data_IF_730854633297
#
_entry.id   IF_730854633297
#
_cell.length_a   1.000
_cell.length_b   1.000
_cell.length_c   1.000
_cell.angle_alpha   90.00
_cell.angle_beta   90.00
_cell.angle_gamma   90.00
#
_symmetry.space_group_name_H-M   'P 1'
#
loop_
_entity.id
_entity.type
_entity.pdbx_description
1 polymer ?
#
# COMPACT_ATOMS: atom_id res chain seq x y z
N UNK A 1 -20.56 -51.38 -54.55
CA UNK A 1 -20.97 -49.40 -54.90
C UNK A 1 -22.10 -48.94 -54.52
N UNK A 2 -21.24 -48.52 -52.74
CA UNK A 2 -21.52 -47.41 -51.98
C UNK A 2 -21.61 -45.84 -52.05
N UNK A 3 -22.69 -45.14 -52.37
CA UNK A 3 -22.55 -43.81 -52.58
C UNK A 3 -21.98 -43.45 -51.72
N UNK A 4 -20.93 -42.21 -51.73
CA UNK A 4 -20.05 -41.65 -51.59
C UNK A 4 -20.58 -40.31 -50.29
N UNK A 5 -20.78 -39.48 -49.15
CA UNK A 5 -21.24 -38.82 -48.40
C UNK A 5 -20.71 -37.58 -49.02
N UNK A 6 -22.05 -36.69 -49.25
CA UNK A 6 -21.86 -35.37 -49.60
C UNK A 6 -21.05 -34.51 -48.49
N UNK A 7 -20.26 -34.19 -48.61
CA UNK A 7 -19.54 -32.81 -47.92
C UNK A 7 -20.42 -31.63 -47.67
N UNK A 8 -21.18 -31.79 -46.55
CA UNK A 8 -21.57 -30.69 -46.34
C UNK A 8 -20.58 -28.87 -46.09
N UNK A 9 -20.61 -28.20 -47.02
CA UNK A 9 -20.24 -26.93 -46.67
C UNK A 9 -20.82 -26.30 -45.49
N UNK A 10 -19.91 -25.95 -44.69
CA UNK A 10 -20.57 -25.42 -43.47
C UNK A 10 -20.17 -23.79 -44.01
N UNK A 11 -21.53 -23.24 -44.27
CA UNK A 11 -21.53 -21.44 -44.04
C UNK A 11 -21.06 -20.90 -42.93
N UNK A 12 -20.14 -21.21 -42.68
CA UNK A 12 -19.24 -19.70 -41.76
C UNK A 12 -19.88 -18.47 -42.29
N UNK A 13 -20.82 -17.56 -41.97
CA UNK A 13 -21.01 -16.12 -41.95
C UNK A 13 -19.93 -15.91 -42.15
N UNK A 14 -19.36 -14.48 -42.62
CA UNK A 14 -18.31 -13.67 -42.76
C UNK A 14 -18.48 -12.92 -41.18
N UNK A 15 -17.69 -13.32 -40.16
CA UNK A 15 -17.37 -12.64 -38.79
C UNK A 15 -16.75 -11.00 -39.54
N UNK A 16 -17.95 -10.16 -38.73
CA UNK A 16 -17.81 -8.68 -39.21
C UNK A 16 -16.31 -8.75 -38.39
N UNK A 17 -15.11 -8.68 -39.46
CA UNK A 17 -13.76 -7.82 -38.72
C UNK A 17 -13.94 -6.42 -38.04
N UNK A 18 -13.17 -6.56 -36.89
CA UNK A 18 -13.43 -5.12 -36.05
C UNK A 18 -12.90 -4.32 -37.00
N UNK A 19 -13.39 -3.07 -37.08
CA UNK A 19 -13.16 -1.97 -38.07
C UNK A 19 -12.16 -1.02 -37.35
N UNK A 20 -11.17 -1.06 -37.85
CA UNK A 20 -9.57 -0.14 -37.49
C UNK A 20 -10.65 1.15 -36.66
N UNK A 21 -11.20 2.06 -36.99
CA UNK A 21 -11.97 2.99 -36.34
C UNK A 21 -12.28 2.70 -34.77
N UNK A 22 -12.61 1.75 -34.71
CA UNK A 22 -13.57 1.33 -33.84
C UNK A 22 -13.09 0.65 -32.35
N UNK A 23 -11.61 0.30 -32.73
CA UNK A 23 -10.43 0.20 -31.70
C UNK A 23 -9.90 1.51 -30.59
N UNK A 24 -9.89 2.43 -31.28
CA UNK A 24 -9.26 3.97 -30.26
C UNK A 24 -10.38 4.51 -30.35
N UNK A 25 -11.46 4.79 -31.25
CA UNK A 25 -13.30 4.61 -30.85
C UNK A 25 -13.44 4.63 -29.02
N UNK A 26 -13.51 3.33 -29.10
CA UNK A 26 -13.93 2.65 -27.78
C UNK A 26 -13.02 3.49 -26.66
N UNK A 27 -11.53 3.15 -26.84
CA UNK A 27 -10.81 3.39 -26.00
C UNK A 27 -10.60 4.96 -25.09
N UNK A 28 -11.37 5.96 -26.00
CA UNK A 28 -11.22 7.17 -26.13
C UNK A 28 -12.56 7.42 -25.35
N UNK A 29 -13.44 6.67 -25.57
CA UNK A 29 -14.97 7.06 -25.13
C UNK A 29 -14.92 6.56 -23.78
N UNK A 30 -14.63 5.54 -23.80
CA UNK A 30 -14.35 5.25 -22.04
C UNK A 30 -13.77 5.83 -20.94
N UNK A 31 -12.44 6.37 -21.79
CA UNK A 31 -11.70 7.66 -21.24
C UNK A 31 -12.76 8.88 -21.14
N UNK A 32 -12.82 9.10 -22.00
CA UNK A 32 -14.35 10.75 -21.80
C UNK A 32 -14.85 10.18 -20.12
N UNK A 33 -15.76 9.49 -20.59
CA UNK A 33 -17.17 9.00 -19.26
C UNK A 33 -16.24 8.52 -18.25
N UNK A 34 -15.29 8.08 -18.41
CA UNK A 34 -14.32 8.15 -16.55
C UNK A 34 -14.27 9.09 -16.22
N UNK A 35 -13.28 10.12 -17.05
CA UNK A 35 -13.03 11.38 -16.57
C UNK A 35 -14.56 12.31 -16.00
N UNK A 36 -15.15 12.26 -16.87
CA UNK A 36 -17.31 12.51 -16.60
C UNK A 36 -17.87 12.06 -15.23
N UNK A 37 -16.77 10.82 -14.43
CA UNK A 37 -17.30 10.26 -13.31
C UNK A 37 -18.33 9.33 -14.31
N UNK A 38 -18.65 9.09 -15.14
CA UNK A 38 -19.95 8.22 -15.30
C UNK A 38 -20.13 6.72 -15.74
N UNK A 39 -19.73 5.79 -14.50
CA UNK A 39 -19.17 4.68 -14.48
C UNK A 39 -19.82 3.47 -15.00
N UNK A 40 -21.31 3.71 -15.52
CA UNK A 40 -22.25 3.21 -15.56
C UNK A 40 -22.26 3.28 -16.94
N UNK A 41 -22.07 4.58 -17.64
CA UNK A 41 -22.28 4.57 -18.90
C UNK A 41 -20.98 3.81 -19.44
N UNK A 42 -19.65 4.00 -18.95
CA UNK A 42 -18.46 3.56 -19.44
C UNK A 42 -18.39 1.84 -19.64
N UNK A 43 -19.23 1.28 -18.53
CA UNK A 43 -19.63 -0.23 -18.21
C UNK A 43 -19.98 -0.70 -19.61
N UNK A 44 -21.41 -0.22 -19.50
CA UNK A 44 -22.80 -0.30 -21.15
C UNK A 44 -21.53 -0.26 -22.53
N UNK A 45 -21.07 1.02 -21.62
CA UNK A 45 -20.14 0.99 -23.86
C UNK A 45 -19.64 -0.13 -23.78
N UNK A 46 -18.28 -0.47 -23.12
CA UNK A 46 -17.41 -1.67 -23.33
C UNK A 46 -18.63 -3.14 -23.40
N UNK A 47 -19.87 -3.15 -22.44
CA UNK A 47 -20.12 -4.26 -22.98
C UNK A 47 -21.00 -4.63 -24.32
N UNK A 48 -21.45 -3.34 -24.88
CA UNK A 48 -21.89 -3.34 -26.05
C UNK A 48 -20.96 -3.88 -27.25
N UNK A 49 -19.35 -3.13 -26.81
CA UNK A 49 -18.42 -3.73 -27.83
C UNK A 49 -17.93 -5.18 -27.35
N UNK A 50 -18.49 -5.66 -26.69
CA UNK A 50 -17.91 -7.02 -26.47
C UNK A 50 -18.44 -7.99 -26.86
N UNK A 51 -20.30 -7.25 -27.32
CA UNK A 51 -20.88 -8.30 -27.81
C UNK A 51 -20.87 -8.14 -29.18
N UNK A 52 -20.72 -7.30 -29.50
CA UNK A 52 -20.47 -6.63 -31.30
C UNK A 52 -19.10 -7.86 -32.05
N UNK A 53 -18.37 -7.48 -30.97
CA UNK A 53 -17.23 -8.14 -31.49
C UNK A 53 -16.32 -9.29 -30.06
N UNK A 54 -16.95 -10.56 -30.05
CA UNK A 54 -16.94 -11.34 -29.26
C UNK A 54 -15.26 -12.24 -28.79
N UNK A 55 -14.39 -11.71 -30.16
CA UNK A 55 -13.14 -12.23 -30.03
C UNK A 55 -11.80 -10.69 -30.13
N UNK A 56 -12.86 -9.84 -29.28
CA UNK A 56 -11.96 -8.63 -29.29
C UNK A 56 -11.31 -8.59 -27.70
N UNK A 57 -10.42 -8.77 -27.16
CA UNK A 57 -10.04 -8.47 -26.43
C UNK A 57 -9.94 -7.05 -24.86
N UNK A 58 -9.65 -6.13 -26.29
CA UNK A 58 -9.71 -4.15 -25.41
C UNK A 58 -11.04 -4.23 -24.58
N UNK A 59 -12.34 -4.29 -24.84
CA UNK A 59 -13.54 -4.28 -24.17
C UNK A 59 -13.55 -5.12 -22.76
N UNK A 60 -13.77 -6.16 -22.76
CA UNK A 60 -12.71 -6.44 -21.41
C UNK A 60 -12.11 -6.51 -20.73
N UNK A 61 -10.67 -5.44 -21.11
CA UNK A 61 -10.00 -4.85 -20.69
C UNK A 61 -10.41 -3.72 -20.01
N UNK A 62 -11.00 -2.34 -21.26
CA UNK A 62 -11.59 -1.74 -20.80
C UNK A 62 -12.31 -1.92 -19.55
N UNK A 63 -13.13 -2.99 -19.30
CA UNK A 63 -14.48 -2.82 -18.89
C UNK A 63 -13.42 -3.71 -17.40
N UNK A 64 -12.92 -4.17 -16.89
CA UNK A 64 -11.99 -4.41 -16.04
C UNK A 64 -11.25 -3.19 -15.31
N UNK A 65 -10.85 -2.26 -16.13
CA UNK A 65 -10.28 -0.94 -15.55
C UNK A 65 -11.46 -0.26 -15.24
N UNK A 66 -12.80 0.05 -15.95
CA UNK A 66 -13.82 0.64 -15.20
C UNK A 66 -14.26 0.31 -13.63
N UNK A 67 -14.08 -1.28 -13.89
CA UNK A 67 -13.94 -1.86 -12.44
C UNK A 67 -13.11 -1.33 -11.32
N UNK A 68 -11.75 -1.47 -12.14
CA UNK A 68 -10.63 -0.85 -10.81
C UNK A 68 -10.90 0.47 -10.10
N UNK A 69 -11.06 1.20 -11.07
CA UNK A 69 -11.89 2.70 -10.87
C UNK A 69 -12.96 2.73 -10.12
N UNK A 70 -13.80 1.90 -9.91
CA UNK A 70 -14.87 1.74 -9.10
C UNK A 70 -14.54 1.10 -7.81
N UNK A 71 -13.30 0.28 -7.50
CA UNK A 71 -12.96 -0.43 -6.21
C UNK A 71 -13.38 -1.58 -6.55
N UNK A 72 -13.92 -2.01 -7.46
CA UNK A 72 -14.77 -3.62 -7.55
C UNK A 72 -14.05 -4.94 -8.21
N UNK A 73 -12.73 -4.92 -7.11
CA UNK A 73 -11.59 -5.95 -7.44
C UNK A 73 -12.04 -6.95 -8.06
N UNK A 74 -13.20 -8.03 -7.95
CA UNK A 74 -13.44 -9.38 -8.42
C UNK A 74 -13.77 -9.24 -9.56
N UNK A 75 -14.78 -8.15 -10.12
CA UNK A 75 -14.98 -7.72 -11.43
C UNK A 75 -13.34 -7.71 -12.72
N UNK A 76 -12.73 -6.71 -11.41
CA UNK A 76 -11.70 -6.92 -12.37
C UNK A 76 -10.56 -7.83 -13.25
N UNK A 77 -10.91 -9.10 -12.01
CA UNK A 77 -10.32 -10.22 -12.21
C UNK A 77 -10.37 -10.85 -13.12
N UNK A 78 -12.44 -10.84 -12.93
CA UNK A 78 -13.20 -11.84 -14.31
C UNK A 78 -13.04 -11.28 -15.41
N UNK A 79 -12.94 -9.78 -15.66
CA UNK A 79 -12.60 -9.04 -17.20
C UNK A 79 -11.26 -9.10 -17.14
N UNK A 80 -10.09 -9.54 -16.46
CA UNK A 80 -8.56 -9.85 -16.81
C UNK A 80 -8.62 -10.97 -17.47
N UNK A 81 -9.21 -12.07 -16.78
CA UNK A 81 -9.47 -13.19 -17.12
C UNK A 81 -9.59 -13.95 -18.44
N UNK A 82 -10.93 -12.76 -18.79
CA UNK A 82 -11.50 -12.82 -19.91
C UNK A 82 -10.76 -12.05 -21.05
N UNK A 83 -9.97 -11.23 -20.77
CA UNK A 83 -9.63 -10.58 -21.56
C UNK A 83 -8.32 -11.35 -22.33
N UNK A 84 -7.34 -11.98 -21.13
CA UNK A 84 -6.06 -12.73 -21.34
C UNK A 84 -7.01 -13.99 -22.02
N UNK A 85 -7.76 -14.91 -21.99
CA UNK A 85 -8.87 -15.55 -22.57
C UNK A 85 -8.76 -15.59 -24.24
N UNK A 86 -8.48 -14.48 -24.61
CA UNK A 86 -8.86 -13.65 -25.75
C UNK A 86 -7.55 -13.15 -26.28
N UNK A 87 -7.14 -13.04 -26.10
CA UNK A 87 -5.29 -12.50 -25.96
C UNK A 87 -4.13 -12.51 -24.45
N UNK A 88 -3.29 -13.90 -25.11
CA UNK A 88 -2.93 -14.43 -23.77
C UNK A 88 -1.41 -12.97 -23.52
N UNK A 89 -1.39 -12.14 -24.69
CA UNK A 89 0.04 -11.36 -24.46
C UNK A 89 -0.51 -9.96 -23.79
N UNK A 90 -1.39 -9.78 -23.38
CA UNK A 90 -1.48 -8.51 -22.84
C UNK A 90 -0.95 -8.29 -21.50
N UNK A 91 0.30 -8.02 -21.40
CA UNK A 91 1.00 -7.67 -20.16
C UNK A 91 0.75 -6.60 -19.27
N UNK A 92 0.05 -5.46 -19.64
CA UNK A 92 -1.15 -4.93 -19.20
C UNK A 92 -2.09 -5.32 -18.20
N UNK A 93 -3.21 -6.53 -18.78
CA UNK A 93 -3.82 -7.40 -18.00
C UNK A 93 -3.04 -8.32 -16.95
N UNK A 94 -2.17 -8.89 -17.57
CA UNK A 94 -1.19 -9.93 -16.34
C UNK A 94 -0.64 -8.86 -15.14
N UNK A 95 -0.63 -7.48 -15.67
CA UNK A 95 0.13 -6.59 -13.87
C UNK A 95 -0.99 -6.48 -13.24
N UNK A 96 -2.15 -6.34 -14.07
CA UNK A 96 -3.45 -6.24 -13.05
C UNK A 96 -3.65 -7.19 -12.32
N UNK A 97 -3.58 -8.51 -12.82
CA UNK A 97 -4.51 -9.65 -12.03
C UNK A 97 -2.88 -10.00 -10.91
N UNK A 98 -1.69 -9.47 -11.19
CA UNK A 98 -0.44 -9.52 -10.53
C UNK A 98 -0.86 -8.61 -9.15
N UNK A 99 -1.40 -7.64 -9.15
CA UNK A 99 -1.81 -6.30 -8.25
C UNK A 99 -2.43 -7.05 -7.39
N UNK A 100 -3.87 -7.52 -7.95
CA UNK A 100 -5.53 -8.07 -7.88
C UNK A 100 -4.60 -9.21 -6.67
N UNK A 101 -4.27 -10.37 -7.12
CA UNK A 101 -3.92 -11.30 -6.49
C UNK A 101 -2.73 -11.03 -5.60
N UNK A 102 -2.05 -9.72 -5.68
CA UNK A 102 -1.22 -9.81 -4.22
C UNK A 102 -1.91 -8.53 -3.21
N UNK A 103 -3.26 -7.68 -3.55
CA UNK A 103 -4.27 -7.58 -2.45
C UNK A 103 -5.00 -8.29 -1.76
N UNK A 104 -5.11 -9.55 -2.67
CA UNK A 104 -6.37 -10.82 -1.73
C UNK A 104 -4.91 -11.47 -1.36
N UNK A 105 -3.48 -11.20 -1.22
CA UNK A 105 -3.18 -12.41 -0.33
C UNK A 105 -2.37 -13.93 -1.42
N UNK A 106 -3.14 -13.90 -2.72
CA UNK A 106 -2.76 -15.17 -3.69
C UNK A 106 -1.13 -14.46 -4.16
N UNK A 107 -0.16 -15.08 -3.09
CA UNK A 107 1.11 -14.54 -3.54
C UNK A 107 1.93 -15.49 -4.64
N UNK A 108 1.62 -16.53 -5.00
CA UNK A 108 1.75 -17.37 -6.23
C UNK A 108 1.54 -17.19 -7.30
N UNK A 109 -0.49 -16.65 -7.02
CA UNK A 109 -0.80 -16.12 -8.27
C UNK A 109 0.30 -15.10 -8.80
N UNK A 110 0.07 -14.02 -7.65
CA UNK A 110 1.16 -12.67 -7.65
C UNK A 110 2.69 -12.92 -8.66
N UNK A 111 2.54 -13.99 -7.99
CA UNK A 111 4.69 -14.09 -8.48
C UNK A 111 4.33 -14.59 -9.96
N UNK A 112 3.43 -15.63 -10.23
CA UNK A 112 3.28 -15.80 -11.68
C UNK A 112 2.98 -14.90 -12.43
N UNK A 113 1.72 -14.62 -12.10
CA UNK A 113 1.69 -13.21 -13.19
C UNK A 113 2.66 -12.20 -13.28
N UNK A 114 3.28 -11.46 -12.10
CA UNK A 114 4.37 -10.99 -12.36
C UNK A 114 5.50 -11.04 -13.19
N UNK A 115 5.64 -12.60 -13.60
CA UNK A 115 6.48 -13.34 -14.35
C UNK A 115 6.43 -13.32 -15.93
N UNK A 116 5.19 -13.87 -16.10
CA UNK A 116 4.49 -12.98 -17.42
C UNK A 116 4.69 -11.59 -17.84
N UNK A 117 4.61 -10.99 -17.11
CA UNK A 117 4.74 -9.44 -17.57
C UNK A 117 6.15 -9.52 -17.58
N UNK A 118 6.83 -9.79 -16.65
CA UNK A 118 8.61 -9.84 -17.24
C UNK A 118 8.97 -10.47 -18.62
N UNK A 119 8.67 -11.72 -18.66
CA UNK A 119 8.55 -12.39 -19.64
C UNK A 119 7.78 -11.49 -21.16
N UNK A 120 6.85 -11.03 -21.33
CA UNK A 120 6.10 -10.28 -22.25
C UNK A 120 6.49 -9.03 -22.38
N UNK A 121 7.42 -8.04 -21.78
CA UNK A 121 7.77 -6.64 -22.03
C UNK A 121 8.87 -6.55 -20.83
N UNK A 122 10.12 -7.44 -20.95
CA UNK A 122 11.19 -7.62 -20.48
C UNK A 122 12.00 -6.01 -20.19
N UNK A 123 11.40 -5.46 -21.00
CA UNK A 123 12.48 -3.82 -21.12
C UNK A 123 11.03 -2.45 -20.81
N UNK A 124 10.26 -3.10 -20.97
CA UNK A 124 8.97 -1.73 -21.09
C UNK A 124 8.55 -1.74 -19.52
N UNK A 125 7.87 -0.41 -19.11
CA UNK A 125 7.61 0.10 -17.68
C UNK A 125 6.79 -1.25 -16.90
N UNK A 126 6.05 -1.88 -17.64
CA UNK A 126 5.47 -2.84 -17.22
C UNK A 126 5.97 -3.75 -16.48
N UNK A 127 7.41 -4.11 -16.78
CA UNK A 127 8.43 -5.37 -16.49
C UNK A 127 9.13 -4.66 -15.23
N UNK A 128 9.41 -3.65 -15.05
CA UNK A 128 9.96 -2.87 -14.52
C UNK A 128 9.41 -2.46 -12.95
N UNK A 129 8.13 -1.95 -13.49
CA UNK A 129 6.97 -2.23 -11.96
C UNK A 129 6.89 -3.94 -11.61
N UNK A 130 6.62 -4.77 -12.39
CA UNK A 130 6.62 -5.85 -11.88
C UNK A 130 7.76 -6.77 -10.79
N UNK A 131 9.22 -6.69 -11.67
CA UNK A 131 10.31 -6.66 -11.02
C UNK A 131 10.19 -6.28 -9.48
N UNK A 132 9.78 -4.79 -9.43
CA UNK A 132 9.83 -3.82 -7.84
C UNK A 132 9.15 -4.76 -7.36
N UNK A 133 7.74 -5.00 -7.35
CA UNK A 133 6.34 -4.75 -6.93
C UNK A 133 6.76 -6.74 -6.18
N UNK A 134 7.25 -7.53 -7.37
CA UNK A 134 7.87 -9.04 -6.74
C UNK A 134 9.01 -8.81 -5.99
N UNK A 135 9.93 -8.20 -6.02
CA UNK A 135 11.20 -7.71 -5.01
C UNK A 135 10.68 -7.23 -3.57
N UNK A 136 9.37 -6.19 -3.86
CA UNK A 136 8.56 -6.13 -2.57
C UNK A 136 7.82 -7.36 -1.52
N UNK A 137 7.43 -8.18 -2.51
CA UNK A 137 6.68 -9.54 -1.96
C UNK A 137 7.39 -10.42 -1.86
N UNK A 138 8.86 -10.81 -2.00
CA UNK A 138 9.77 -11.71 -1.70
C UNK A 138 10.77 -10.70 -0.14
N UNK A 139 10.25 -10.02 -0.44
CA UNK A 139 11.25 -9.24 1.09
C UNK A 139 10.36 -9.54 2.23
N UNK A 140 8.85 -9.08 1.93
CA UNK A 140 7.93 -9.58 2.93
C UNK A 140 7.86 -10.89 3.67
N UNK A 141 7.46 -11.55 2.14
CA UNK A 141 7.41 -13.06 2.61
C UNK A 141 8.95 -13.24 3.63
N UNK A 142 9.86 -13.08 3.15
CA UNK A 142 11.36 -13.57 3.98
C UNK A 142 11.22 -13.35 5.25
N UNK A 143 10.47 -12.05 5.70
CA UNK A 143 10.33 -12.08 7.02
C UNK A 143 9.57 -12.75 8.08
N UNK A 144 10.20 -13.62 8.69
CA UNK A 144 9.45 -15.05 9.55
C UNK A 144 8.28 -14.53 10.70
N UNK A 145 7.84 -13.21 10.79
CA UNK A 145 6.79 -12.26 11.36
C UNK A 145 6.28 -12.69 10.46
N UNK A 146 5.95 -12.44 9.89
CA UNK A 146 4.72 -12.05 8.30
C UNK A 146 4.79 -13.79 7.93
N UNK A 147 5.82 -14.46 7.92
CA UNK A 147 5.36 -15.53 6.58
C UNK A 147 5.33 -17.19 7.91
N UNK A 148 5.36 -16.99 8.92
CA UNK A 148 4.82 -17.70 10.37
C UNK A 148 3.63 -16.80 11.40
N UNK A 149 2.84 -17.52 11.57
CA UNK A 149 1.62 -16.92 12.56
C UNK A 149 2.35 -16.73 13.76
N UNK A 150 3.95 -16.36 14.29
CA UNK A 150 4.29 -16.27 15.06
C UNK A 150 4.07 -15.92 16.56
N UNK A 151 2.68 -14.92 16.38
CA UNK A 151 2.27 -13.92 17.46
C UNK A 151 1.82 -14.99 18.77
N UNK A 152 2.57 -14.99 19.27
CA UNK A 152 2.55 -16.33 20.82
C UNK A 152 2.30 -15.32 21.75
N UNK A 153 1.43 -14.81 22.99
CA UNK A 153 1.62 -13.92 24.04
C UNK A 153 2.69 -14.17 24.85
N UNK A 154 3.51 -15.56 24.64
CA UNK A 154 4.70 -15.86 25.61
C UNK A 154 5.85 -15.22 24.77
N UNK A 155 6.06 -14.88 23.57
CA UNK A 155 7.15 -14.19 22.72
C UNK A 155 7.02 -12.72 23.12
N UNK A 156 6.12 -12.30 23.43
CA UNK A 156 6.08 -10.68 24.37
C UNK A 156 6.39 -10.20 25.70
N UNK A 157 6.56 -11.39 26.32
CA UNK A 157 6.88 -11.70 27.76
C UNK A 157 8.15 -12.09 28.40
N UNK A 158 8.83 -13.24 26.74
CA UNK A 158 10.07 -13.70 27.18
C UNK A 158 11.37 -12.39 26.67
N UNK A 159 10.62 -11.41 25.78
CA UNK A 159 11.39 -9.97 25.61
C UNK A 159 11.95 -9.41 27.12
N UNK A 160 10.63 -9.57 27.76
CA UNK A 160 10.84 -8.89 28.93
C UNK A 160 11.69 -9.04 30.34
N UNK A 161 12.10 -10.66 29.66
CA UNK A 161 13.02 -11.10 30.86
C UNK A 161 14.38 -11.12 30.81
N UNK A 162 14.94 -11.11 29.73
CA UNK A 162 16.74 -10.93 29.30
C UNK A 162 17.39 -9.69 29.94
N UNK A 163 16.57 -8.26 29.85
CA UNK A 163 17.07 -7.32 30.18
C UNK A 163 17.96 -6.97 31.32
N UNK A 164 18.40 -7.58 32.01
CA UNK A 164 19.31 -7.25 33.21
C UNK A 164 20.21 -6.11 32.47
N UNK A 165 20.18 -4.90 32.54
CA UNK A 165 20.38 -3.48 32.18
C UNK A 165 19.90 -2.29 32.54
N UNK A 166 19.54 -1.58 33.44
CA UNK A 166 19.11 -0.63 33.75
C UNK A 166 20.10 1.06 32.80
N UNK A 167 19.95 0.88 31.88
CA UNK A 167 20.20 2.04 30.43
C UNK A 167 19.62 3.22 30.86
N UNK A 168 20.29 4.31 31.26
CA UNK A 168 19.93 5.60 31.37
C UNK A 168 19.18 5.86 30.28
N UNK A 169 18.87 5.50 28.91
CA UNK A 169 17.95 6.01 27.43
C UNK A 169 16.56 6.94 28.32
N UNK A 170 16.64 7.89 27.55
CA UNK A 170 15.37 8.51 27.78
C UNK A 170 13.77 7.26 27.37
N UNK A 171 13.06 7.25 28.27
CA UNK A 171 12.00 6.07 27.63
C UNK A 171 11.63 6.94 26.41
N UNK A 172 11.45 5.98 25.13
CA UNK A 172 10.95 6.54 24.27
C UNK A 172 8.93 6.57 24.63
N UNK A 173 9.18 7.86 24.40
CA UNK A 173 7.17 7.73 24.46
C UNK A 173 6.27 7.39 22.93
N UNK A 174 6.01 6.15 22.96
CA UNK A 174 5.16 5.87 22.08
C UNK A 174 3.92 6.03 22.76
N UNK A 175 2.84 6.75 21.57
CA UNK A 175 2.24 7.32 21.99
C UNK A 175 0.72 7.31 21.24
N UNK A 176 -0.39 6.90 21.80
CA UNK A 176 -1.66 6.21 20.73
C UNK A 176 -2.73 7.47 21.27
N UNK A 177 -3.96 7.46 20.09
CA UNK A 177 -4.75 8.36 19.95
C UNK A 177 -5.77 7.95 19.27
N UNK A 178 -7.24 7.74 20.17
CA UNK A 178 -8.70 7.34 19.14
C UNK A 178 -8.98 8.17 19.16
N UNK A 179 -9.72 8.10 17.54
CA UNK A 179 -10.74 9.52 17.28
C UNK A 179 -9.52 10.59 17.05
N UNK A 180 -8.62 9.90 16.05
CA UNK A 180 -7.31 11.29 16.33
C UNK A 180 -7.55 12.43 15.35
N UNK A 181 -8.55 11.97 14.55
CA UNK A 181 -9.11 13.39 13.50
C UNK A 181 -10.82 13.40 13.49
N UNK A 182 -10.96 14.45 13.25
CA UNK A 182 -12.47 15.18 13.03
C UNK A 182 -13.28 13.71 12.07
N UNK A 183 -14.90 13.69 11.85
CA UNK A 183 -15.08 12.55 11.54
C UNK A 183 -15.24 12.77 9.63
N UNK A 184 -15.19 14.02 9.43
CA UNK A 184 -15.71 14.50 8.10
C UNK A 184 -14.01 14.52 7.07
N UNK A 185 -13.29 14.64 8.09
CA UNK A 185 -11.91 14.34 7.58
C UNK A 185 -11.43 13.21 7.68
N UNK A 186 -11.41 12.53 8.27
CA UNK A 186 -10.91 10.88 8.77
C UNK A 186 -11.74 10.05 7.71
N UNK A 187 -12.99 10.36 7.49
CA UNK A 187 -13.79 9.62 6.44
C UNK A 187 -13.36 10.41 4.94
N UNK A 188 -12.68 11.33 4.74
CA UNK A 188 -12.38 11.73 3.59
C UNK A 188 -11.24 10.99 3.12
N UNK A 189 -10.46 10.85 4.36
CA UNK A 189 -8.73 10.26 4.03
C UNK A 189 -9.32 8.93 3.74
N UNK A 190 -10.46 8.53 4.39
CA UNK A 190 -10.45 6.59 4.29
C UNK A 190 -11.05 6.65 2.79
N UNK A 191 -11.88 7.21 2.13
CA UNK A 191 -12.41 7.24 1.07
C UNK A 191 -11.22 7.51 -0.03
N UNK A 192 -10.52 8.19 0.06
CA UNK A 192 -8.95 8.70 -1.09
C UNK A 192 -8.19 7.52 -0.83
N UNK A 193 -8.12 7.09 0.16
CA UNK A 193 -6.43 6.06 0.42
C UNK A 193 -6.42 5.09 -0.88
N UNK A 194 -7.16 4.36 -1.58
CA UNK A 194 -7.20 3.53 -2.63
C UNK A 194 -6.70 4.21 -3.64
N UNK A 195 -7.43 5.17 -3.98
CA UNK A 195 -7.45 5.66 -4.97
C UNK A 195 -5.99 6.36 -4.72
N UNK A 196 -5.02 6.99 -3.83
CA UNK A 196 -3.64 7.17 -4.04
C UNK A 196 -2.73 6.54 -3.68
N UNK A 197 -3.44 4.92 -3.39
CA UNK A 197 -2.69 3.94 -3.25
C UNK A 197 -2.23 3.45 -4.62
N UNK A 198 -3.36 3.30 -5.32
CA UNK A 198 -3.05 3.55 -7.14
C UNK A 198 -2.48 4.23 -7.75
N UNK A 199 -2.50 5.79 -7.39
CA UNK A 199 -1.97 6.53 -8.01
C UNK A 199 -0.44 6.47 -7.24
N UNK A 200 0.11 6.45 -6.48
CA UNK A 200 1.65 5.78 -5.83
C UNK A 200 2.44 4.88 -6.62
N UNK A 201 1.59 3.81 -7.00
CA UNK A 201 2.20 2.71 -7.93
C UNK A 201 2.27 3.17 -9.44
N UNK A 202 1.36 4.16 -9.50
CA UNK A 202 1.08 4.37 -11.08
C UNK A 202 1.84 5.48 -11.56
N UNK A 203 2.20 6.36 -10.46
CA UNK A 203 2.96 7.47 -10.47
C UNK A 203 4.85 7.41 -11.76
N UNK A 204 4.49 8.18 -13.00
CA UNK A 204 5.61 8.66 -13.52
C UNK A 204 7.17 8.31 -13.03
N UNK A 205 7.01 9.13 -11.66
CA UNK A 205 8.54 9.67 -10.90
C UNK A 205 8.93 8.19 -10.20
N UNK A 206 8.01 7.55 -9.93
CA UNK A 206 8.84 6.08 -9.33
C UNK A 206 8.82 6.52 -7.54
N UNK A 207 7.54 7.48 -7.16
CA UNK A 207 7.91 7.62 -6.15
C UNK A 207 7.69 6.51 -5.28
N UNK A 208 7.87 6.68 -3.84
CA UNK A 208 7.43 5.60 -2.75
C UNK A 208 6.55 6.24 -1.71
N UNK A 209 6.99 7.36 -1.67
CA UNK A 209 6.45 8.68 -0.59
C UNK A 209 6.26 9.68 -1.22
N UNK A 210 5.33 10.31 -0.23
CA UNK A 210 5.04 11.71 -0.50
C UNK A 210 5.57 12.94 0.29
N UNK A 211 6.24 13.79 -0.58
CA UNK A 211 6.97 14.85 0.53
C UNK A 211 5.59 16.05 0.58
N UNK A 212 5.05 16.60 1.83
CA UNK A 212 4.83 17.92 2.14
C UNK A 212 5.33 18.64 2.73
N UNK A 213 6.18 19.74 1.91
CA UNK A 213 6.68 21.03 2.99
C UNK A 213 6.05 21.31 3.72
N UNK A 214 6.84 22.03 5.27
CA UNK A 214 6.16 22.92 6.06
C UNK A 214 5.34 24.19 5.36
N UNK A 215 5.79 24.80 4.62
CA UNK A 215 5.24 26.13 3.85
C UNK A 215 4.31 25.76 2.61
N UNK A 216 4.35 24.71 2.27
CA UNK A 216 3.33 24.36 0.76
C UNK A 216 2.25 24.30 1.26
N UNK A 217 0.93 24.01 0.60
CA UNK A 217 -0.44 23.76 1.09
C UNK A 217 -0.51 22.46 0.64
N UNK A 218 -1.93 22.27 1.57
CA UNK A 218 -1.85 20.50 1.43
C UNK A 218 -2.75 20.90 0.37
N UNK A 219 -2.65 19.78 -1.25
CA UNK A 219 -4.12 19.14 -1.66
C UNK A 219 -4.88 18.12 -1.51
N UNK A 220 -4.42 17.10 -0.46
CA UNK A 220 -5.51 16.24 -0.01
C UNK A 220 -5.84 15.78 1.22
N UNK A 221 -6.88 15.27 1.48
CA UNK A 221 -7.32 15.12 3.06
C UNK A 221 -6.50 14.01 3.41
N UNK A 222 -5.31 13.74 2.78
CA UNK A 222 -3.83 13.21 3.54
C UNK A 222 -3.32 14.42 3.92
N UNK A 223 -3.15 15.09 3.70
CA UNK A 223 -2.36 16.42 3.27
C UNK A 223 -2.72 16.99 4.59
N UNK A 224 -4.37 17.13 4.91
CA UNK A 224 -4.66 18.21 5.76
C UNK A 224 -4.65 17.57 7.25
N UNK A 225 -4.72 15.91 7.09
CA UNK A 225 -5.14 15.25 8.21
C UNK A 225 -3.48 14.95 8.68
N UNK A 226 -2.43 15.20 8.06
CA UNK A 226 -1.04 15.00 8.32
C UNK A 226 -0.31 15.89 9.14
N UNK A 227 -1.24 17.25 8.90
CA UNK A 227 -1.21 18.94 9.41
C UNK A 227 -1.67 18.44 10.81
N UNK A 228 -3.18 18.48 11.22
CA UNK A 228 -3.59 18.47 12.11
C UNK A 228 -3.25 17.13 13.20
N UNK A 229 -2.82 16.21 12.41
CA UNK A 229 -1.89 15.36 13.27
C UNK A 229 -0.28 15.68 14.11
N UNK A 230 -0.16 16.76 13.56
CA UNK A 230 1.53 17.25 14.13
C UNK A 230 0.87 18.32 15.08
N UNK A 231 -0.23 19.05 14.65
CA UNK A 231 -0.78 20.00 15.50
C UNK A 231 -1.28 19.24 17.17
N UNK A 232 -1.59 18.03 16.49
CA UNK A 232 -2.22 17.13 17.54
C UNK A 232 -1.41 16.67 18.85
N UNK A 233 -0.01 16.39 17.92
CA UNK A 233 1.36 15.91 19.15
C UNK A 233 1.71 16.82 19.99
N UNK A 234 1.39 18.32 20.37
CA UNK A 234 1.88 19.40 20.91
C UNK A 234 3.01 19.90 20.13
N UNK A 235 4.08 19.49 19.27
CA UNK A 235 4.95 20.04 18.71
C UNK A 235 4.68 21.42 17.79
N UNK A 236 5.54 22.18 18.14
CA UNK A 236 5.72 23.49 17.10
C UNK A 236 5.96 22.68 15.76
N UNK A 237 4.98 22.87 14.99
CA UNK A 237 4.88 22.63 13.40
C UNK A 237 6.10 23.79 12.86
N UNK A 238 6.60 24.64 13.31
CA UNK A 238 7.58 25.54 13.32
C UNK A 238 8.92 24.80 12.83
N UNK A 239 9.12 23.62 13.88
CA UNK A 239 10.77 22.74 13.35
C UNK A 239 10.36 21.71 12.95
N UNK A 240 9.31 21.57 12.21
CA UNK A 240 9.78 20.48 11.12
C UNK A 240 9.79 21.46 9.79
N UNK A 241 10.57 20.57 8.75
CA UNK A 241 10.81 20.80 7.50
C UNK A 241 9.52 20.44 6.27
N UNK A 242 8.97 19.27 6.87
CA UNK A 242 8.02 18.96 6.24
C UNK A 242 7.61 17.21 6.89
N UNK A 243 6.50 16.77 6.25
CA UNK A 243 6.13 15.39 6.30
C UNK A 243 5.65 14.98 5.37
N UNK A 244 6.71 13.22 5.52
CA UNK A 244 6.91 12.55 4.54
C UNK A 244 5.68 11.81 4.62
N UNK A 245 4.86 11.22 3.47
CA UNK A 245 3.41 10.35 4.04
C UNK A 245 3.51 9.05 2.82
N UNK A 246 3.03 7.83 3.11
CA UNK A 246 2.40 7.09 1.69
C UNK A 246 1.11 6.38 2.65
N UNK A 247 0.22 5.80 1.64
CA UNK A 247 -0.75 5.13 1.95
C UNK A 247 -0.36 3.25 1.29
N UNK A 248 -1.05 2.20 2.03
CA UNK A 248 -1.48 1.09 2.16
C UNK A 248 -2.26 0.60 2.09
N UNK A 249 -2.99 -0.43 0.98
CA UNK A 249 -4.04 -0.95 0.80
C UNK A 249 -3.11 -2.53 0.63
N UNK A 250 -3.45 -3.16 1.47
CA UNK A 250 -2.66 -4.63 1.90
C UNK A 250 -3.86 -5.71 2.31
N UNK A 251 -3.46 -6.95 2.12
CA UNK A 251 -4.48 -7.89 2.34
C UNK A 251 -4.63 -8.30 3.90
N UNK A 252 -5.24 -8.11 5.13
CA UNK A 252 -5.33 -7.91 6.45
C UNK A 252 -4.60 -8.79 6.61
N UNK A 253 -4.04 -10.15 6.39
CA UNK A 253 -3.21 -10.84 6.61
C UNK A 253 -1.97 -10.44 6.80
N UNK A 254 -1.55 -9.62 5.47
CA UNK A 254 -0.26 -8.99 5.58
C UNK A 254 0.40 -8.73 6.42
N UNK A 255 1.11 -9.19 7.27
CA UNK A 255 2.21 -8.34 7.99
C UNK A 255 3.17 -7.30 7.51
N UNK A 256 3.89 -6.39 7.88
CA UNK A 256 4.63 -5.70 7.70
C UNK A 256 6.43 -5.82 7.83
N UNK A 257 7.28 -6.17 6.90
CA UNK A 257 8.63 -6.27 7.41
C UNK A 257 8.98 -5.13 8.30
N UNK A 258 10.04 -5.98 9.49
CA UNK A 258 10.51 -5.34 10.68
C UNK A 258 11.30 -4.39 9.92
N UNK A 259 11.69 -3.21 10.35
CA UNK A 259 12.79 -2.33 9.19
C UNK A 259 12.41 -1.11 10.91
N UNK A 260 13.83 0.22 10.47
CA UNK A 260 13.70 1.47 10.30
C UNK A 260 13.28 1.99 9.04
N UNK A 261 12.23 3.02 9.62
CA UNK A 261 12.18 4.21 8.42
C UNK A 261 13.81 5.03 8.38
N UNK A 262 14.25 4.62 7.14
CA UNK A 262 15.39 5.68 6.92
C UNK A 262 15.33 6.26 5.27
N UNK A 263 15.90 7.53 5.79
CA UNK A 263 16.50 7.83 4.02
C UNK A 263 17.84 8.38 3.92
N UNK A 264 18.03 8.70 2.87
CA UNK A 264 19.23 9.03 2.56
C UNK A 264 19.56 11.00 3.07
N UNK A 265 20.57 11.39 3.69
CA UNK A 265 20.66 12.20 3.26
C UNK A 265 20.71 12.70 1.63
N UNK A 266 20.44 13.88 1.50
CA UNK A 266 20.62 14.21 -0.17
C UNK A 266 21.91 15.21 -0.59
N UNK A 267 23.04 14.72 -1.18
CA UNK A 267 24.41 15.22 -1.63
C UNK A 267 23.95 15.91 -2.52
N UNK A 268 23.33 17.28 -2.16
CA UNK A 268 24.04 18.70 -2.71
C UNK A 268 24.79 18.70 -2.70
N UNK A 269 26.04 19.11 -3.68
CA UNK A 269 27.23 19.05 -4.16
C UNK A 269 28.24 18.47 -3.75
N UNK A 270 28.65 17.23 -4.58
CA UNK A 270 29.69 16.13 -5.09
C UNK A 270 30.52 16.03 -3.50
N UNK A 271 30.53 14.84 -3.22
CA UNK A 271 31.65 14.05 -2.67
C UNK A 271 31.31 14.33 -0.89
N UNK A 272 30.66 14.14 -0.06
CA UNK A 272 30.43 13.13 1.35
C UNK A 272 29.60 12.25 1.10
N UNK A 273 29.86 11.43 2.00
CA UNK A 273 29.14 9.94 2.49
C UNK A 273 27.91 9.79 2.70
N UNK A 274 26.92 9.24 1.48
CA UNK A 274 25.28 9.54 1.86
C UNK A 274 24.94 8.68 3.31
N UNK A 275 24.65 9.36 4.57
CA UNK A 275 24.42 9.44 5.57
C UNK A 275 22.90 8.97 6.23
N UNK A 276 22.51 7.73 6.20
CA UNK A 276 21.51 7.11 6.74
C UNK A 276 21.01 7.77 7.58
N UNK A 277 19.87 8.54 7.06
CA UNK A 277 18.87 9.54 8.24
C UNK A 277 17.46 8.95 8.42
N UNK A 278 17.03 10.01 9.53
CA UNK A 278 15.99 8.93 10.33
C UNK A 278 14.69 9.99 10.23
N UNK A 279 13.54 9.85 10.34
CA UNK A 279 12.44 10.94 10.71
C UNK A 279 12.71 10.90 12.11
N UNK A 280 11.96 12.12 12.69
CA UNK A 280 11.98 12.70 14.16
C UNK A 280 10.84 11.95 14.93
N UNK A 281 9.93 11.82 14.38
CA UNK A 281 8.92 10.63 14.21
C UNK A 281 8.17 9.69 13.27
N UNK A 282 7.81 8.74 13.54
CA UNK A 282 7.30 7.73 12.62
C UNK A 282 5.51 7.52 13.06
N UNK A 283 4.77 7.36 12.59
CA UNK A 283 3.40 6.94 12.84
C UNK A 283 2.34 6.14 11.55
N UNK A 284 1.29 5.91 12.96
CA UNK A 284 0.47 4.76 11.52
C UNK A 284 -0.69 5.26 11.93
N UNK A 285 -1.67 6.24 11.08
CA UNK A 285 -2.90 6.34 10.96
C UNK A 285 -3.91 4.68 10.45
N UNK A 286 -4.65 4.43 11.42
CA UNK A 286 -5.51 3.24 10.79
C UNK A 286 -7.15 3.71 10.28
N UNK A 287 -7.04 3.56 9.19
CA UNK A 287 -8.24 3.35 8.33
C UNK A 287 -9.10 2.62 9.06
N UNK A 288 -9.54 1.55 9.41
CA UNK A 288 -10.28 0.41 9.27
C UNK A 288 -9.72 -0.84 10.82
N UNK A 289 -10.40 -1.14 11.42
CA UNK A 289 -10.35 -2.36 12.33
C UNK A 289 -9.70 -3.48 11.71
N UNK A 290 -9.66 -3.85 10.55
CA UNK A 290 -9.26 -5.16 10.24
C UNK A 290 -7.54 -5.39 10.18
N UNK A 291 -7.19 -6.33 10.33
CA UNK A 291 -5.64 -6.61 10.03
C UNK A 291 -4.74 -7.02 11.26
N UNK A 292 -3.66 -7.05 10.91
CA UNK A 292 -2.47 -7.27 12.05
C UNK A 292 -2.53 -6.36 13.19
N UNK A 293 -1.69 -6.07 13.68
CA UNK A 293 -1.43 -5.12 15.03
C UNK A 293 0.46 -4.81 14.37
N UNK A 294 0.35 -3.39 14.46
CA UNK A 294 1.65 -2.63 14.50
C UNK A 294 2.46 -3.09 15.94
N UNK A 295 3.50 -3.18 15.91
CA UNK A 295 4.49 -4.03 16.58
C UNK A 295 5.53 -2.59 16.24
N UNK A 296 5.79 -2.15 17.44
CA UNK A 296 6.97 -1.28 18.01
C UNK A 296 8.10 -2.01 19.19
N UNK A 297 9.02 -1.68 18.92
CA UNK A 297 10.28 -2.48 19.51
C UNK A 297 11.53 -1.16 19.74
N UNK A 298 11.76 -1.60 21.37
CA UNK A 298 12.90 -0.62 21.85
C UNK A 298 14.72 -0.88 21.43
N UNK A 299 14.83 -1.72 20.46
CA UNK A 299 15.73 -1.55 19.40
C UNK A 299 16.06 -0.36 18.55
N UNK A 300 17.05 0.51 19.33
CA UNK A 300 16.57 2.20 18.41
C UNK A 300 18.62 1.83 17.33
N UNK A 301 18.27 2.31 16.13
CA UNK A 301 18.99 2.45 15.29
C UNK A 301 20.80 3.11 15.51
N UNK A 302 21.24 2.47 15.43
CA UNK A 302 22.78 3.12 15.81
C UNK A 302 23.51 3.60 14.74
N UNK A 303 24.48 4.15 14.85
CA UNK A 303 25.69 4.04 13.21
C UNK A 303 26.72 3.08 13.33
N UNK A 304 26.92 2.46 14.32
CA UNK A 304 27.68 1.34 14.03
C UNK A 304 26.86 -0.02 13.85
N UNK A 305 25.41 -0.09 14.71
CA UNK A 305 25.11 -1.37 14.09
C UNK A 305 23.59 -1.55 13.40
N UNK A 306 23.04 -2.58 12.43
CA UNK A 306 21.59 -1.86 12.82
C UNK A 306 20.88 -1.95 13.32
N UNK A 307 20.96 -2.66 14.34
CA UNK A 307 20.02 -3.22 15.46
C UNK A 307 20.89 -3.04 16.56
N UNK A 308 20.08 -2.11 17.97
CA UNK A 308 21.02 -2.10 19.30
C UNK A 308 19.88 -1.74 20.41
N UNK A 309 19.42 -3.01 21.14
CA UNK A 309 20.28 -3.86 21.33
C UNK A 309 19.59 -4.61 20.08
N UNK A 310 20.38 -6.18 20.40
CA UNK A 310 20.52 -7.33 19.43
C UNK A 310 19.33 -7.67 19.37
N UNK A 311 18.50 -8.30 20.69
CA UNK A 311 17.19 -8.38 21.23
C UNK A 311 16.27 -7.28 21.72
N UNK A 312 15.26 -7.20 21.90
CA UNK A 312 14.48 -6.03 22.20
C UNK A 312 14.23 -6.36 23.54
N UNK A 313 14.40 -5.33 24.65
CA UNK A 313 13.63 -5.54 25.69
C UNK A 313 12.40 -5.46 26.19
N UNK A 314 11.77 -4.16 25.23
CA UNK A 314 10.29 -3.73 25.27
C UNK A 314 9.50 -4.06 23.68
N UNK A 315 8.52 -4.02 23.91
CA UNK A 315 7.52 -3.98 22.70
C UNK A 315 6.05 -3.72 22.92
N UNK A 316 6.34 -2.36 21.89
CA UNK A 316 4.52 -1.82 21.92
C UNK A 316 3.93 -2.27 20.56
N UNK A 317 2.74 -3.42 20.97
CA UNK A 317 1.84 -3.64 20.30
C UNK A 317 0.36 -3.13 20.10
N UNK A 318 0.01 -2.27 18.97
CA UNK A 318 -0.85 -1.56 18.58
C UNK A 318 -2.05 -2.49 17.84
N UNK A 319 -3.09 -2.49 18.35
CA UNK A 319 -4.28 -3.46 17.39
C UNK A 319 -4.73 -2.03 16.49
N UNK A 320 -5.47 -2.48 15.00
CA UNK A 320 -5.72 -1.57 14.12
C UNK A 320 -7.34 -1.47 14.54
N UNK A 321 -7.61 0.12 14.51
CA UNK A 321 -8.83 0.41 14.98
C UNK A 321 -9.32 1.39 14.28
N UNK A 322 -10.41 1.94 13.64
CA UNK A 322 -10.65 2.82 12.61
C UNK A 322 -10.22 4.69 13.36
N UNK A 323 -9.61 5.62 12.82
CA UNK A 323 -9.35 6.79 13.81
C UNK A 323 -8.44 6.82 14.48
N UNK A 324 -7.69 5.39 14.92
CA UNK A 324 -6.60 5.38 15.46
C UNK A 324 -5.30 5.94 15.09
N UNK A 325 -4.57 6.44 15.81
CA UNK A 325 -3.02 7.35 15.61
C UNK A 325 -1.92 6.76 16.49
N UNK A 326 -0.95 6.28 16.00
CA UNK A 326 0.02 5.90 16.31
C UNK A 326 1.35 6.26 16.41
N UNK A 327 1.45 6.70 17.20
CA UNK A 327 3.25 7.51 17.18
C UNK A 327 4.53 7.21 17.66
N UNK A 328 5.68 6.93 17.42
CA UNK A 328 6.56 6.64 17.94
C UNK A 328 7.63 7.61 17.35
N UNK A 329 9.08 7.21 18.24
CA UNK A 329 10.18 8.11 17.57
C UNK A 329 10.67 6.87 16.36
N UNK A 330 11.34 7.60 15.50
CA UNK A 330 11.80 7.14 14.39
C UNK A 330 12.92 6.44 14.38
N UNK A 331 13.59 6.87 15.30
CA UNK A 331 15.05 5.78 15.62
C UNK A 331 14.78 4.41 15.90
N UNK A 332 13.29 3.85 16.61
CA UNK A 332 12.55 2.81 16.51
C UNK A 332 12.48 1.78 15.52
N UNK A 333 12.53 0.26 15.89
CA UNK A 333 12.70 -0.94 15.13
C UNK A 333 11.07 -1.39 15.25
N UNK A 334 10.34 -1.62 13.84
CA UNK A 334 8.93 -1.56 13.99
C UNK A 334 8.26 -2.30 12.55
N UNK A 335 7.52 -3.21 12.96
CA UNK A 335 6.82 -3.76 11.60
C UNK A 335 4.86 -4.01 12.01
N UNK A 336 4.33 -4.26 10.84
CA UNK A 336 3.21 -5.32 11.44
C UNK A 336 3.45 -6.89 11.36
N UNK A 337 2.72 -7.30 12.42
CA UNK A 337 2.24 -8.58 12.67
C UNK A 337 1.33 -9.11 11.57
N UNK A 338 1.32 -10.43 11.20
CA UNK A 338 0.60 -10.90 10.01
C UNK A 338 -0.58 -12.27 11.21
N UNK A 339 -1.67 -11.64 10.80
CA UNK A 339 -2.73 -12.20 11.71
C UNK A 339 -3.72 -13.37 11.30
N UNK A 340 -4.00 -14.88 11.70
CA UNK A 340 -4.63 -16.20 10.95
C UNK A 340 -5.53 -15.58 10.52
N UNK A 341 -5.69 -16.17 8.81
CA UNK A 341 -6.79 -16.55 8.24
C UNK A 341 -8.24 -17.63 9.16
N UNK A 342 -8.36 -17.92 10.23
CA UNK A 342 -8.92 -18.25 10.87
C UNK A 342 -10.45 -17.51 11.48
N UNK A 343 -10.06 -15.97 11.13
CA UNK A 343 -11.13 -15.15 12.03
C UNK A 343 -11.30 -14.01 10.79
N UNK A 344 -11.20 -13.80 10.02
CA UNK A 344 -10.69 -12.72 9.14
C UNK A 344 -11.19 -13.18 7.16
N UNK A 345 -12.13 -12.51 6.94
CA UNK A 345 -12.43 -13.32 5.44
C UNK A 345 -10.82 -12.83 4.77
N UNK A 346 -10.08 -13.70 3.94
CA UNK A 346 -8.70 -13.54 3.93
C UNK A 346 -8.64 -12.21 2.61
N UNK A 347 -9.33 -11.77 1.91
CA UNK A 347 -9.83 -10.66 1.18
C UNK A 347 -9.73 -9.46 1.98
N UNK A 348 -10.12 -9.23 3.24
CA UNK A 348 -10.51 -7.83 3.74
C UNK A 348 -8.81 -6.88 3.82
N UNK A 349 -9.37 -6.12 3.03
CA UNK A 349 -8.46 -4.63 3.39
C UNK A 349 -7.81 -4.47 4.67
N UNK A 350 -6.30 -4.20 5.19
CA UNK A 350 -6.18 -3.52 5.92
C UNK A 350 -5.59 -1.93 5.20
N UNK A 351 -6.18 -0.87 5.49
CA UNK A 351 -5.80 0.15 5.52
C UNK A 351 -5.28 1.34 5.97
N UNK A 352 -4.13 1.76 5.76
CA UNK A 352 -3.34 2.66 6.49
C UNK A 352 -2.64 3.89 6.11
N UNK A 353 -2.54 5.35 6.68
CA UNK A 353 -1.53 6.22 6.51
C UNK A 353 -1.19 5.81 7.10
N UNK A 354 0.79 6.51 6.45
CA UNK A 354 2.28 6.52 7.42
C UNK A 354 2.39 7.42 7.00
N UNK A 355 2.73 8.62 7.97
CA UNK A 355 3.47 9.63 8.25
C UNK A 355 4.41 9.54 8.88
N UNK A 356 6.01 10.17 8.49
CA UNK A 356 6.84 10.56 8.87
C UNK A 356 6.96 12.25 8.69
N UNK A 357 7.90 12.35 10.33
CA UNK A 357 7.87 13.58 10.54
C UNK A 357 9.54 13.92 10.62
N UNK A 358 9.75 15.26 9.99
CA UNK A 358 11.16 15.31 9.35
C UNK A 358 11.63 16.75 10.20
N UNK A 359 12.17 16.93 11.10
CA UNK A 359 12.73 18.29 11.75
C UNK A 359 13.85 18.49 11.14
N UNK A 360 14.80 17.87 11.22
CA UNK A 360 16.45 17.92 10.68
C UNK A 360 16.99 17.89 9.42
N UNK A 361 16.12 16.90 8.77
CA UNK A 361 16.63 16.50 7.14
C UNK A 361 15.32 16.47 6.42
N UNK A 362 15.29 16.42 5.00
CA UNK A 362 14.41 16.06 3.78
C UNK A 362 14.98 14.82 3.26
N UNK A 363 13.86 13.63 3.27
CA UNK A 363 14.41 12.63 2.62
C UNK A 363 14.93 12.77 1.11
N UNK A 364 16.51 12.58 0.53
CA UNK A 364 16.77 13.07 -0.58
C UNK A 364 15.94 12.05 -1.78
N UNK A 365 15.41 12.65 -3.12
CA UNK A 365 14.70 12.36 -4.42
C UNK A 365 15.72 10.68 -4.55
N UNK A 366 15.30 9.93 -5.27
CA UNK A 366 13.71 9.43 -5.93
C UNK A 366 12.79 9.30 -5.25
N UNK A 367 13.04 8.58 -3.84
CA UNK A 367 11.90 7.95 -3.35
C UNK A 367 11.06 8.76 -2.70
N UNK A 368 10.86 10.09 -2.59
CA UNK A 368 10.30 11.04 -1.51
C UNK A 368 10.62 12.25 -2.48
N UNK A 369 9.35 12.48 -2.52
CA UNK A 369 9.15 13.76 -3.78
C UNK A 369 8.13 14.60 -3.52
N UNK A 370 7.90 15.86 -3.87
CA UNK A 370 6.64 16.49 -4.00
C UNK A 370 5.58 16.27 -5.09
N UNK A 371 4.83 15.30 -4.61
CA UNK A 371 3.47 14.92 -5.65
C UNK A 371 3.49 16.05 -6.87
N UNK A 372 3.33 15.92 -8.00
CA UNK A 372 2.58 16.43 -9.14
C UNK A 372 1.35 15.78 -9.12
N UNK A 373 -0.15 15.88 -8.55
CA UNK A 373 -1.33 15.02 -8.38
C UNK A 373 -1.43 15.16 -9.70
N UNK A 374 -1.43 15.86 -10.47
CA UNK A 374 -1.84 15.95 -11.64
C UNK A 374 -0.97 15.68 -12.74
N UNK A 375 0.31 14.90 -12.33
CA UNK A 375 0.97 13.96 -12.97
C UNK A 375 0.94 12.30 -13.22
N UNK A 376 -0.49 12.26 -13.48
CA UNK A 376 -0.64 10.75 -13.38
C UNK A 376 -0.05 9.72 -14.76
N UNK A 377 0.60 8.41 -14.60
CA UNK A 377 0.65 8.23 -15.62
C UNK A 377 -0.54 6.71 -15.55
N UNK A 378 -1.36 7.04 -16.45
CA UNK A 378 -2.52 5.60 -16.75
C UNK A 378 -1.85 4.91 -17.05
N UNK A 379 -2.60 3.46 -16.26
CA UNK A 379 -2.11 1.91 -16.85
C UNK A 379 -2.31 1.93 -18.52
N UNK A 380 -3.17 2.11 -18.38
CA UNK A 380 -3.14 2.88 -19.95
C UNK A 380 -3.77 4.03 -20.27
N UNK A 381 -4.25 4.56 -21.87
CA UNK A 381 -4.40 6.10 -21.57
C UNK A 381 -5.42 6.42 -21.17
N UNK A 382 -6.50 6.12 -20.66
CA UNK A 382 -7.64 5.98 -20.12
C UNK A 382 -8.23 6.34 -19.02
N UNK A 383 -7.11 6.52 -17.61
CA UNK A 383 -7.22 6.54 -16.41
C UNK A 383 -8.06 7.96 -16.06
N UNK A 384 -9.23 8.11 -15.78
CA UNK A 384 -9.30 9.03 -15.00
C UNK A 384 -8.31 9.82 -13.96
N UNK A 385 -8.47 11.35 -14.16
CA UNK A 385 -7.08 12.49 -12.97
C UNK A 385 -8.01 12.44 -11.64
N UNK A 386 -6.90 12.62 -11.21
CA UNK A 386 -7.67 12.42 -9.89
C UNK A 386 -8.78 12.92 -9.08
N UNK A 387 -9.68 11.58 -8.52
CA UNK A 387 -10.47 12.65 -7.26
C UNK A 387 -9.91 12.44 -5.89
N UNK A 388 -8.59 12.60 -5.88
CA UNK A 388 -7.87 12.76 -4.59
C UNK A 388 -7.10 14.05 -4.30
N UNK A 389 -7.18 15.21 -5.73
CA UNK A 389 -6.98 16.65 -5.06
C UNK A 389 -7.81 16.95 -4.85
N UNK A 390 -8.37 17.53 -3.60
CA UNK A 390 -9.37 18.82 -3.15
C UNK A 390 -9.28 19.85 -3.56
N UNK A 391 -10.18 20.94 -4.28
CA UNK A 391 -10.04 22.33 -4.47
C UNK A 391 -9.54 23.42 -2.72
N UNK A 392 -9.15 24.15 -3.40
CA UNK A 392 -8.85 25.18 -2.12
C UNK A 392 -9.57 25.39 -1.43
N UNK A 393 -10.68 25.36 -1.80
CA UNK A 393 -12.23 25.68 -1.10
C UNK A 393 -12.42 24.83 -0.27
N UNK A 394 -12.36 23.20 -0.13
CA UNK A 394 -12.60 22.23 0.68
C UNK A 394 -11.46 22.10 1.61
N UNK A 395 -10.29 22.33 1.34
CA UNK A 395 -9.15 22.20 1.57
C UNK A 395 -9.35 23.42 3.13
N UNK A 396 -9.73 24.64 2.59
CA UNK A 396 -10.07 25.79 3.64
C UNK A 396 -11.26 25.21 4.65
N UNK A 397 -12.30 24.97 4.19
CA UNK A 397 -12.93 24.20 5.22
C UNK A 397 -12.77 23.01 6.11
N UNK A 398 -11.64 22.63 5.47
CA UNK A 398 -11.40 21.21 6.73
C UNK A 398 -10.34 21.44 7.66
N UNK A 399 -9.37 22.54 7.39
CA UNK A 399 -8.20 23.54 8.41
C UNK A 399 -9.58 24.13 9.37
N UNK A 400 -10.53 24.39 9.46
CA UNK A 400 -11.12 24.84 11.22
C UNK A 400 -12.02 24.16 11.78
N UNK A 401 -11.97 22.56 11.32
CA UNK A 401 -12.48 21.69 12.05
C UNK A 401 -11.64 21.34 13.31
N UNK A 402 -10.42 22.05 13.85
CA UNK A 402 -9.83 21.36 14.38
C UNK A 402 -9.62 22.14 15.77
N UNK A 403 -10.56 22.99 16.10
CA UNK A 403 -10.69 23.86 17.01
C UNK A 403 -11.47 23.30 18.33
N UNK A 404 -11.98 22.05 18.80
CA UNK A 404 -13.09 21.61 19.33
C UNK A 404 -12.11 20.48 20.10
N UNK A 405 -11.04 19.57 19.75
CA UNK A 405 -10.76 18.28 20.15
C UNK A 405 -9.42 18.56 20.06
N UNK A 406 -9.32 18.51 22.10
CA UNK A 406 -8.13 18.28 22.66
C UNK A 406 -8.51 17.00 23.54
N UNK A 407 -7.98 15.65 22.96
CA UNK A 407 -7.59 14.79 23.96
C UNK A 407 -6.37 14.35 24.18
N UNK A 408 -6.18 13.64 25.35
CA UNK A 408 -5.04 13.78 26.26
C UNK A 408 -4.67 12.57 25.36
N UNK A 409 -3.00 12.34 25.20
CA UNK A 409 -2.21 11.19 24.31
C UNK A 409 -2.19 10.18 25.45
N UNK A 410 -2.87 8.76 25.15
CA UNK A 410 -2.30 7.51 26.07
C UNK A 410 -0.60 7.50 25.59
N UNK A 411 0.02 7.73 26.89
CA UNK A 411 1.68 7.19 26.67
C UNK A 411 1.43 5.78 26.93
N UNK A 412 2.21 5.01 26.20
CA UNK A 412 2.26 3.46 26.48
C UNK A 412 3.06 3.00 27.05
N UNK A 413 3.11 2.60 28.52
CA UNK A 413 4.21 2.24 29.39
C UNK A 413 4.73 0.74 29.21
N UNK A 414 5.94 -0.31 29.01
CA UNK A 414 5.97 -1.73 29.20
C UNK A 414 5.29 -2.70 29.67
N UNK A 415 4.57 -1.45 30.85
CA UNK A 415 3.42 -2.84 31.39
C UNK A 415 1.71 -2.63 31.11
N UNK A 416 1.81 -2.04 29.96
CA UNK A 416 0.19 -1.84 29.62
C UNK A 416 0.11 -2.54 28.07
N UNK A 417 0.85 -3.26 27.93
CA UNK A 417 0.70 -3.92 26.68
C UNK A 417 -0.55 -5.56 27.12
N UNK A 418 -1.02 -5.50 27.05
CA UNK A 418 -1.82 -6.55 26.71
C UNK A 418 -3.70 -6.49 27.10
N UNK A 419 -4.57 -6.51 26.29
CA UNK A 419 -4.80 -7.94 26.52
C UNK A 419 -5.64 -8.70 25.06
N UNK A 420 -5.62 -9.72 24.67
CA UNK A 420 -5.95 -10.94 23.87
C UNK A 420 -7.47 -11.50 23.79
N UNK A 421 -8.19 -10.90 24.67
CA UNK A 421 -9.72 -11.19 25.48
C UNK A 421 -10.58 -11.59 23.98
N UNK A 422 -10.45 -11.68 22.64
CA UNK A 422 -10.98 -12.25 22.14
C UNK A 422 -10.58 -13.44 20.88
N UNK A 423 -8.86 -13.61 21.27
CA UNK A 423 -8.29 -14.67 20.76
C UNK A 423 -8.91 -15.87 21.31
N UNK A 424 -8.82 -16.73 20.50
CA UNK A 424 -9.37 -18.02 20.90
C UNK A 424 -8.67 -19.01 20.48
N UNK A 425 -8.11 -19.64 21.51
CA UNK A 425 -6.83 -21.09 21.72
C UNK A 425 -5.82 -21.38 20.68
N UNK A 426 -4.84 -21.57 20.70
CA UNK A 426 -3.46 -22.57 21.42
C UNK A 426 -3.43 -23.03 20.30
N UNK A 427 -2.25 -23.26 19.48
CA UNK A 427 -1.73 -24.69 19.81
C UNK A 427 0.20 -24.71 19.58
N UNK A 428 0.64 -26.06 19.93
CA UNK A 428 2.08 -26.03 20.05
C UNK A 428 3.17 -25.27 19.19
N UNK A 429 4.57 -25.27 19.65
CA UNK A 429 5.63 -24.65 18.74
C UNK A 429 6.61 -25.96 19.39
N UNK A 430 7.23 -26.51 18.41
CA UNK A 430 8.12 -27.30 18.42
C UNK A 430 9.18 -27.34 17.22
N UNK A 431 10.72 -26.60 17.59
CA UNK A 431 11.84 -26.05 17.02
C UNK A 431 11.93 -24.29 16.29
N UNK A 432 12.24 -23.74 17.33
CA UNK A 432 12.77 -22.51 16.92
C UNK A 432 14.17 -22.67 16.99
N UNK A 433 15.28 -22.68 15.84
CA UNK A 433 16.35 -22.73 15.80
C UNK A 433 16.54 -21.29 14.84
N UNK A 434 17.24 -20.38 15.70
CA UNK A 434 17.73 -19.20 15.29
C UNK A 434 19.23 -20.31 13.85
N UNK A 435 18.87 -19.79 13.02
CA UNK A 435 19.41 -20.83 11.59
C UNK A 435 19.84 -19.29 10.69
N UNK A 436 20.19 -18.77 10.46
CA UNK A 436 21.21 -18.26 9.21
C UNK A 436 22.18 -19.03 8.88
N UNK A 437 21.98 -19.73 8.11
CA UNK A 437 23.13 -19.92 6.98
C UNK A 437 22.97 -18.95 5.39
N UNK A 438 23.58 -17.93 5.23
CA UNK A 438 23.66 -17.89 4.01
C UNK A 438 24.02 -18.57 3.11
N UNK A 439 23.78 -18.88 1.60
CA UNK A 439 24.69 -19.90 0.76
C UNK A 439 25.22 -18.41 0.47
N UNK A 440 26.71 -18.30 0.20
CA UNK A 440 27.50 -18.03 -0.41
C UNK A 440 27.58 -18.53 -1.53
N UNK A 441 27.75 -18.56 -2.86
CA UNK A 441 27.50 -18.88 -3.84
C UNK A 441 25.99 -19.15 -5.02
N UNK A 442 26.04 -18.77 -5.94
CA UNK A 442 26.75 -17.85 -7.14
C UNK A 442 26.07 -17.12 -7.52
#
# INVERSE_FOLDING_TARGET
MEPSPKRRRSNSEPRAGIPQNSRADLANDVQRLLAEGQLLEARARCEREAALFPQWSEPWFLRGFVHDVAHEHHQVVLCMERALALDENRADAWLFLAECAYRRGDFEGAFHAFDEVCRLDPNGAAAQQAAADKALLRRNLRCVVVSRNIWQPEMAQAFCKESGAADSRPSPSVRLWDAALPEELFELVRESVDDLCIWRTKSPSRMSTFWLDRSAEPRTAAEVAGRELLKLMGEDYQQYLGIEWWCRNQAAQMGAHFHYDTAISGCEGGAASAELIRPTFSSVLYLGDVGGPTVVLDQVASSQSKLCPRLPGMAWTVATSPNRWLVFPGTLFHGAASFGAREVQPTAPRFVVLYNFWAEHRPAGPACQVPHFEDYRPVCSISPAARYVLPASRIAELRPLWEARKRPAVELHSSEVCRTEDMPQSLLVEDFQYGLPFPDRE
#
